data_IF_418845652147
#
_entry.id   IF_418845652147
#
_cell.length_a   1.000
_cell.length_b   1.000
_cell.length_c   1.000
_cell.angle_alpha   90.00
_cell.angle_beta   90.00
_cell.angle_gamma   90.00
#
_symmetry.space_group_name_H-M   'P 1'
#
loop_
_entity.id
_entity.type
_entity.pdbx_description
1 polymer ?
#
# COMPACT_ATOMS: atom_id res chain seq x y z
N UNK A 1 -12.93 23.48 3.15
CA UNK A 1 -12.91 22.03 3.97
C UNK A 1 -14.70 22.49 4.87
N UNK A 2 -15.06 23.78 5.37
CA UNK A 2 -16.01 23.72 5.63
C UNK A 2 -17.09 24.00 4.94
N UNK A 3 -17.30 24.35 3.53
CA UNK A 3 -17.86 24.18 2.78
C UNK A 3 -18.55 22.99 2.49
N UNK A 4 -17.34 22.05 2.08
CA UNK A 4 -17.49 20.99 1.79
C UNK A 4 -17.80 19.87 2.91
N UNK A 5 -18.47 20.05 4.29
CA UNK A 5 -19.02 19.54 5.22
C UNK A 5 -18.18 19.16 6.20
N UNK A 6 -16.62 19.38 6.62
CA UNK A 6 -15.82 18.81 7.63
C UNK A 6 -16.58 19.34 9.12
N UNK A 7 -16.64 18.37 9.51
CA UNK A 7 -17.26 18.81 10.78
C UNK A 7 -16.08 18.87 12.32
N UNK A 8 -15.56 20.03 12.59
CA UNK A 8 -14.49 20.60 13.72
C UNK A 8 -14.97 19.66 15.60
N UNK A 9 -16.08 19.23 14.95
CA UNK A 9 -16.59 18.44 16.38
C UNK A 9 -15.53 17.11 16.41
N UNK A 10 -14.83 16.27 15.38
CA UNK A 10 -14.24 15.49 15.39
C UNK A 10 -13.15 15.61 15.62
N UNK A 11 -12.67 16.81 15.73
CA UNK A 11 -11.33 17.56 16.32
C UNK A 11 -10.85 17.11 17.85
N UNK A 12 -11.68 17.21 18.91
CA UNK A 12 -12.43 16.66 19.63
C UNK A 12 -11.54 14.84 20.27
N UNK A 13 -11.16 14.46 19.20
CA UNK A 13 -10.80 13.31 19.89
C UNK A 13 -9.11 13.13 19.31
N UNK A 14 -8.71 14.25 18.71
CA UNK A 14 -7.07 14.37 18.13
C UNK A 14 -6.41 14.94 19.33
N UNK A 15 -5.36 13.69 19.32
CA UNK A 15 -4.17 14.10 20.86
C UNK A 15 -3.94 15.40 20.53
N UNK A 16 -3.55 16.15 21.59
CA UNK A 16 -2.63 17.68 22.39
C UNK A 16 -1.07 17.67 21.44
N UNK A 17 -0.51 16.37 21.40
CA UNK A 17 0.81 16.39 20.14
C UNK A 17 0.07 16.97 19.05
N UNK A 18 -0.23 16.51 18.28
CA UNK A 18 -0.55 16.97 17.15
C UNK A 18 -1.03 18.18 17.11
N UNK A 19 -2.30 19.06 18.21
CA UNK A 19 -2.80 20.40 17.90
C UNK A 19 -1.02 21.34 18.13
N UNK A 20 -0.40 21.00 18.13
CA UNK A 20 1.17 21.54 18.80
C UNK A 20 1.67 22.04 17.37
N UNK A 21 1.16 21.15 15.90
CA UNK A 21 1.84 21.77 14.80
C UNK A 21 0.94 22.96 14.17
N UNK A 22 1.44 23.75 13.59
CA UNK A 22 1.08 25.15 13.06
C UNK A 22 -0.52 25.00 12.40
N UNK A 23 -0.35 24.08 11.30
CA UNK A 23 -1.39 23.80 9.93
C UNK A 23 -2.26 22.32 10.10
N UNK A 24 -2.47 22.01 11.77
CA UNK A 24 -2.79 20.34 12.52
C UNK A 24 -4.33 20.24 11.41
N UNK A 25 -4.88 21.54 11.53
CA UNK A 25 -6.61 21.25 11.10
C UNK A 25 -6.49 21.53 9.54
N UNK A 26 -6.14 22.13 8.61
CA UNK A 26 -5.67 22.37 7.28
C UNK A 26 -5.62 20.67 7.01
N UNK A 27 -4.36 20.21 7.93
CA UNK A 27 -3.59 18.90 6.97
C UNK A 27 -5.30 17.73 7.18
N UNK A 28 -5.00 17.73 8.34
CA UNK A 28 -6.83 16.60 8.92
C UNK A 28 -8.05 16.98 7.87
N UNK A 29 -7.97 18.38 7.76
CA UNK A 29 -8.83 18.45 6.34
C UNK A 29 -8.77 18.12 5.48
N UNK A 30 -7.36 18.10 4.46
CA UNK A 30 -6.88 17.53 3.32
C UNK A 30 -7.17 16.12 3.30
N UNK A 31 -6.98 15.20 4.21
CA UNK A 31 -7.32 13.77 4.67
C UNK A 31 -8.62 13.35 4.48
N UNK A 32 -9.42 14.17 5.23
CA UNK A 32 -11.11 14.23 5.43
C UNK A 32 -11.30 14.43 4.03
N UNK A 33 -11.09 14.87 2.91
CA UNK A 33 -11.62 16.08 1.93
C UNK A 33 -11.37 14.53 0.52
N UNK A 34 -9.89 14.31 0.78
CA UNK A 34 -9.40 13.11 -0.24
C UNK A 34 -10.23 12.01 0.27
N UNK A 35 -10.71 11.47 1.72
CA UNK A 35 -11.44 10.17 1.71
C UNK A 35 -13.11 10.62 1.24
N UNK A 36 -13.67 11.82 1.03
CA UNK A 36 -14.69 12.21 0.93
C UNK A 36 -14.50 12.01 -0.74
N UNK A 37 -14.14 12.92 -1.12
CA UNK A 37 -13.97 13.01 -2.96
C UNK A 37 -13.52 11.51 -3.18
N UNK A 38 -12.64 10.42 -2.51
CA UNK A 38 -12.78 9.17 -3.35
C UNK A 38 -14.10 9.00 -2.75
N UNK A 39 -14.81 8.63 -1.72
CA UNK A 39 -16.26 8.15 -1.59
C UNK A 39 -17.21 8.75 -2.89
N UNK A 40 -17.06 9.68 -3.38
CA UNK A 40 -18.15 10.56 -3.86
C UNK A 40 -17.96 9.71 -5.43
N UNK A 41 -16.88 9.84 -5.41
CA UNK A 41 -16.18 9.08 -6.85
C UNK A 41 -16.78 7.85 -6.73
N UNK A 42 -16.39 6.78 -6.11
CA UNK A 42 -16.72 5.32 -5.75
C UNK A 42 -18.12 5.56 -6.16
N UNK A 43 -18.97 5.93 -5.32
CA UNK A 43 -20.49 5.97 -5.14
C UNK A 43 -21.17 7.05 -6.49
N UNK A 44 -19.95 7.52 -7.47
CA UNK A 44 -20.87 7.87 -8.30
C UNK A 44 -21.05 6.93 -9.76
N UNK A 45 -19.39 6.31 -9.66
CA UNK A 45 -18.95 5.19 -10.69
C UNK A 45 -19.75 3.83 -10.76
N UNK A 46 -20.41 3.77 -9.22
CA UNK A 46 -20.59 2.54 -8.93
C UNK A 46 -21.80 2.34 -9.12
N UNK A 47 -22.93 3.62 -8.97
CA UNK A 47 -24.31 3.62 -9.74
C UNK A 47 -24.32 2.95 -10.90
N UNK A 48 -23.49 3.80 -11.82
CA UNK A 48 -23.36 3.80 -13.44
C UNK A 48 -22.49 2.57 -13.79
N UNK A 49 -21.62 1.88 -13.38
CA UNK A 49 -20.96 0.67 -13.48
C UNK A 49 -20.77 -0.17 -12.38
N UNK A 50 -21.63 -1.04 -11.83
CA UNK A 50 -22.13 -1.66 -10.48
C UNK A 50 -21.64 -2.88 -10.50
N UNK A 51 -20.48 -3.23 -12.05
CA UNK A 51 -19.60 -4.47 -11.51
C UNK A 51 -18.18 -3.49 -11.88
N UNK A 52 -18.00 -2.24 -11.44
CA UNK A 52 -16.34 -2.32 -11.47
C UNK A 52 -15.57 -2.71 -10.37
N UNK A 53 -14.34 -2.84 -10.45
CA UNK A 53 -13.39 -3.01 -9.12
C UNK A 53 -12.78 -2.01 -9.59
N UNK A 54 -12.98 -0.96 -8.06
CA UNK A 54 -11.85 0.10 -7.56
C UNK A 54 -10.39 -0.67 -6.46
N UNK A 55 -9.36 0.00 -7.39
CA UNK A 55 -8.08 0.18 -6.47
C UNK A 55 -8.16 1.16 -6.22
N UNK A 56 -7.55 1.47 -4.78
CA UNK A 56 -7.11 3.14 -4.43
C UNK A 56 -5.82 2.32 -3.37
N UNK A 57 -5.09 3.48 -3.29
CA UNK A 57 -3.40 3.28 -3.34
C UNK A 57 -3.39 4.49 -3.02
N UNK A 58 -2.37 5.06 -2.16
CA UNK A 58 -1.56 6.28 -1.85
C UNK A 58 -0.22 5.90 -2.78
N UNK A 59 0.21 7.25 -3.59
CA UNK A 59 1.37 7.01 -4.53
C UNK A 59 2.42 6.89 -3.60
N UNK A 60 2.97 8.15 -2.45
CA UNK A 60 4.30 7.52 -1.79
C UNK A 60 3.39 8.10 -0.46
N UNK A 61 4.76 7.84 0.65
CA UNK A 61 4.33 8.36 2.62
C UNK A 61 5.06 9.89 1.93
N UNK A 62 4.15 10.56 2.57
CA UNK A 62 4.31 12.18 3.06
C UNK A 62 5.28 12.55 3.92
N UNK A 63 5.82 13.20 3.98
CA UNK A 63 7.25 13.86 4.79
C UNK A 63 6.31 14.35 6.42
N UNK A 64 4.99 14.01 6.41
CA UNK A 64 4.25 14.45 7.28
C UNK A 64 3.75 13.29 8.50
N UNK A 65 3.57 13.63 9.86
CA UNK A 65 2.99 12.76 10.96
C UNK A 65 2.37 12.91 11.79
N UNK A 66 1.39 12.63 12.13
CA UNK A 66 1.00 12.29 13.38
C UNK A 66 1.17 12.41 14.56
N UNK A 67 2.03 11.13 14.53
CA UNK A 67 3.16 11.00 15.19
C UNK A 67 4.38 11.50 15.39
N UNK A 68 4.73 12.12 16.69
CA UNK A 68 6.41 12.78 16.39
C UNK A 68 7.17 11.72 16.34
N UNK A 69 6.96 10.52 16.46
CA UNK A 69 8.03 9.03 16.15
C UNK A 69 7.15 8.22 15.75
N UNK A 70 6.38 8.17 14.94
CA UNK A 70 6.07 7.36 13.97
C UNK A 70 7.14 5.71 13.83
N UNK A 71 6.27 4.44 13.81
CA UNK A 71 7.03 2.85 12.92
C UNK A 71 7.20 3.71 11.99
N UNK A 72 8.11 2.70 11.20
CA UNK A 72 8.47 2.21 10.13
C UNK A 72 6.92 2.32 9.24
N UNK A 73 5.81 1.46 9.61
CA UNK A 73 5.00 1.16 8.98
C UNK A 73 4.07 2.26 8.86
N UNK A 74 3.57 2.85 10.26
CA UNK A 74 3.05 4.07 9.75
C UNK A 74 3.60 4.87 9.13
N UNK A 75 5.04 5.51 8.94
CA UNK A 75 5.64 6.30 8.40
C UNK A 75 5.52 6.20 7.01
N UNK A 76 5.77 4.82 6.53
CA UNK A 76 6.20 4.30 5.05
C UNK A 76 5.15 3.39 4.40
N UNK A 77 4.44 2.82 4.80
CA UNK A 77 3.27 1.90 4.16
C UNK A 77 2.45 2.89 3.58
N UNK A 78 1.49 2.84 2.53
CA UNK A 78 0.57 3.53 1.60
C UNK A 78 -0.28 2.24 1.97
N UNK A 79 -1.68 2.43 2.04
CA UNK A 79 -2.60 1.69 1.88
C UNK A 79 -2.96 1.13 0.25
N UNK A 80 -3.36 -0.07 -0.05
CA UNK A 80 -3.75 -0.72 -0.82
C UNK A 80 -5.40 -1.32 -0.66
N UNK A 81 -6.55 -0.65 -0.90
CA UNK A 81 -7.87 -1.11 -0.54
C UNK A 81 -8.00 -1.29 -2.28
N UNK A 82 -9.05 -3.14 -1.89
CA UNK A 82 -9.89 -3.77 -2.88
C UNK A 82 -11.13 -2.94 -2.89
N UNK A 83 -12.06 -2.66 -3.86
CA UNK A 83 -13.11 -2.60 -3.28
C UNK A 83 -14.18 -2.87 -4.99
N UNK A 84 -15.38 -3.52 -4.72
CA UNK A 84 -16.55 -3.47 -5.41
C UNK A 84 -17.25 -4.88 -5.23
N UNK A 85 -18.13 -4.95 -6.57
CA UNK A 85 -18.36 -6.19 -6.66
C UNK A 85 -17.74 -7.52 -6.35
N UNK A 86 -18.16 -8.91 -5.76
CA UNK A 86 -17.43 -9.89 -5.53
C UNK A 86 -15.92 -10.02 -5.06
N UNK A 87 -15.59 -8.58 -4.42
CA UNK A 87 -14.52 -8.22 -3.64
C UNK A 87 -14.75 -8.87 -1.69
N UNK A 88 -13.77 -9.49 -1.77
CA UNK A 88 -14.16 -10.10 -0.77
C UNK A 88 -12.93 -10.88 0.15
N UNK A 89 -12.73 -11.17 1.79
CA UNK A 89 -11.74 -10.65 2.41
C UNK A 89 -10.70 -11.94 2.09
N UNK A 90 -11.18 -13.31 1.01
CA UNK A 90 -9.98 -14.39 0.69
C UNK A 90 -9.59 -13.96 -0.23
N UNK A 91 -10.09 -12.45 -0.96
CA UNK A 91 -9.19 -12.58 -2.39
C UNK A 91 -7.52 -12.40 -2.41
N UNK A 92 -6.94 -11.68 -1.14
CA UNK A 92 -5.77 -11.90 -1.02
C UNK A 92 -5.21 -12.39 0.07
N UNK A 93 -4.48 -13.19 0.07
CA UNK A 93 -4.08 -14.25 1.19
C UNK A 93 -3.51 -13.54 2.66
N UNK A 94 -4.05 -13.79 3.92
CA UNK A 94 -3.23 -12.98 5.01
C UNK A 94 -1.67 -12.89 4.98
N UNK A 95 -0.96 -13.81 4.51
CA UNK A 95 0.42 -13.33 4.06
C UNK A 95 0.82 -12.25 3.02
N UNK A 96 -0.34 -11.72 2.21
CA UNK A 96 0.07 -11.34 1.44
C UNK A 96 0.93 -9.92 1.73
N UNK A 97 1.86 -9.16 0.82
CA UNK A 97 2.73 -8.20 0.96
C UNK A 97 3.21 -7.97 -0.26
N UNK A 98 3.21 -6.68 -0.57
CA UNK A 98 3.66 -6.40 -2.13
C UNK A 98 4.48 -4.60 -1.99
N UNK A 99 4.36 -4.15 -3.52
CA UNK A 99 4.47 -2.96 -3.42
C UNK A 99 3.69 -2.20 -4.51
N UNK A 100 3.97 -1.08 -5.03
CA UNK A 100 3.49 -0.52 -6.54
C UNK A 100 3.36 -1.40 -7.46
N UNK A 101 4.61 -2.23 -7.66
CA UNK A 101 4.80 -3.12 -8.85
C UNK A 101 4.17 -4.12 -8.87
N UNK A 102 3.20 -4.88 -7.55
CA UNK A 102 2.30 -5.93 -7.49
C UNK A 102 0.97 -5.22 -7.72
N UNK A 103 0.32 -4.18 -8.09
CA UNK A 103 -0.53 -3.41 -7.94
C UNK A 103 -1.52 -4.35 -9.70
N UNK A 104 -0.53 -3.98 -10.82
CA UNK A 104 -0.90 -4.23 -11.95
C UNK A 104 -1.27 -5.77 -12.26
N UNK A 105 0.10 -6.38 -11.43
CA UNK A 105 -0.19 -8.23 -11.85
C UNK A 105 -1.53 -7.71 -10.89
N UNK A 106 -1.92 -8.02 -10.11
CA UNK A 106 -3.21 -7.92 -8.64
C UNK A 106 -4.37 -7.90 -9.99
N UNK A 107 -4.35 -6.65 -10.15
CA UNK A 107 -5.41 -6.13 -11.04
C UNK A 107 -5.48 -7.02 -12.70
N UNK A 108 -4.47 -7.52 -12.95
CA UNK A 108 -4.82 -8.51 -14.00
C UNK A 108 -5.63 -9.71 -13.76
N UNK A 109 -4.73 -10.65 -12.14
CA UNK A 109 -5.62 -11.51 -12.26
C UNK A 109 -6.47 -11.75 -11.62
N UNK A 110 -7.48 -10.62 -11.14
CA UNK A 110 -8.62 -10.41 -10.73
C UNK A 110 -9.59 -10.35 -11.89
N UNK A 111 -9.17 -10.02 -13.08
CA UNK A 111 -10.49 -9.41 -14.02
C UNK A 111 -10.21 -10.18 -15.50
N UNK A 112 -8.70 -10.69 -15.57
CA UNK A 112 -8.71 -11.20 -16.89
C UNK A 112 -8.64 -12.63 -16.87
N UNK A 113 -9.65 -13.29 -18.08
CA UNK A 113 -10.40 -14.52 -18.19
C UNK A 113 -9.12 -15.48 -18.11
N UNK A 114 -9.44 -16.37 -17.68
CA UNK A 114 -8.79 -17.91 -17.31
C UNK A 114 -7.89 -17.67 -18.75
N UNK A 115 -6.15 -18.55 -18.11
CA UNK A 115 -5.33 -18.66 -19.16
C UNK A 115 -4.96 -17.27 -19.93
N UNK A 116 -5.43 -16.29 -19.43
CA UNK A 116 -4.67 -14.67 -20.06
C UNK A 116 -2.96 -14.56 -18.98
N UNK A 117 -2.17 -14.44 -20.41
CA UNK A 117 -0.85 -14.44 -20.21
C UNK A 117 -0.68 -12.73 -19.93
N UNK A 118 0.14 -12.55 -18.80
CA UNK A 118 1.38 -11.76 -18.57
C UNK A 118 2.51 -11.56 -17.96
N UNK A 119 3.10 -10.18 -18.45
CA UNK A 119 4.55 -10.72 -17.91
C UNK A 119 4.70 -9.20 -16.42
N UNK A 120 5.30 -9.71 -15.75
CA UNK A 120 5.29 -8.52 -14.82
C UNK A 120 6.96 -8.80 -13.88
N UNK A 121 7.09 -7.73 -13.36
CA UNK A 121 8.61 -7.24 -12.94
C UNK A 121 7.96 -8.19 -11.43
N UNK A 122 7.14 -8.33 -10.80
CA UNK A 122 6.41 -8.51 -9.55
C UNK A 122 5.17 -9.49 -9.61
N UNK A 123 5.14 -10.47 -8.72
CA UNK A 123 3.94 -11.05 -8.43
C UNK A 123 2.62 -10.48 -8.30
N UNK A 124 1.68 -10.66 -8.30
CA UNK A 124 0.47 -10.52 -7.91
C UNK A 124 -0.01 -11.21 -6.41
N UNK A 125 -0.72 -10.04 -6.04
CA UNK A 125 -0.92 -10.22 -4.74
C UNK A 125 -1.70 -11.24 -3.93
N UNK A 126 -2.55 -11.70 -5.37
CA UNK A 126 -3.64 -12.99 -5.08
C UNK A 126 -2.67 -14.18 -5.15
N UNK A 127 -1.47 -14.05 -5.30
CA UNK A 127 -0.55 -15.33 -5.42
C UNK A 127 0.17 -15.59 -4.00
N UNK A 128 1.14 -16.38 -3.88
CA UNK A 128 1.89 -15.98 -3.00
C UNK A 128 2.47 -15.53 -2.53
N UNK A 129 2.76 -14.14 -3.06
CA UNK A 129 3.94 -12.76 -3.02
C UNK A 129 3.44 -12.50 -1.57
N UNK A 130 4.47 -12.26 -0.79
CA UNK A 130 4.40 -12.68 0.94
C UNK A 130 6.06 -11.24 1.23
N UNK A 131 6.47 -10.55 -0.17
CA UNK A 131 7.31 -9.75 0.82
C UNK A 131 7.33 -8.64 -0.51
N UNK A 132 7.11 -7.45 0.18
CA UNK A 132 7.42 -6.14 -0.71
C UNK A 132 8.83 -5.56 -0.36
N UNK A 133 9.04 -5.41 -1.52
CA UNK A 133 10.51 -4.30 -1.13
C UNK A 133 11.03 -2.89 -1.95
N UNK A 134 11.33 -2.07 -1.40
CA UNK A 134 11.55 -0.83 -2.34
C UNK A 134 13.24 -0.62 -2.11
N UNK A 135 13.99 0.61 -2.74
CA UNK A 135 14.88 0.75 -2.52
C UNK A 135 15.65 0.98 -1.19
N UNK A 136 15.18 1.33 -0.20
CA UNK A 136 15.31 1.61 1.31
C UNK A 136 14.65 0.54 2.46
N UNK A 137 13.43 -0.09 1.84
CA UNK A 137 12.80 -0.94 2.77
C UNK A 137 12.03 -1.93 2.35
N UNK A 138 12.15 -3.07 2.95
CA UNK A 138 11.15 -4.28 2.79
C UNK A 138 10.30 -4.51 3.92
N UNK A 139 8.92 -5.12 3.68
CA UNK A 139 8.26 -5.54 4.14
C UNK A 139 7.34 -6.72 4.26
N UNK A 140 7.01 -7.06 4.85
CA UNK A 140 6.08 -8.55 5.05
C UNK A 140 4.36 -8.67 5.90
N UNK A 141 3.78 -9.59 5.98
CA UNK A 141 2.67 -9.39 6.68
C UNK A 141 2.53 -9.79 8.12
N UNK A 142 4.20 -9.42 8.77
CA UNK A 142 4.34 -9.20 10.23
C UNK A 142 5.16 -8.29 10.45
N UNK A 143 6.20 -7.47 9.87
CA UNK A 143 7.21 -7.14 9.98
C UNK A 143 7.86 -6.23 8.56
N UNK A 144 8.26 -4.87 9.05
CA UNK A 144 8.73 -3.95 8.06
C UNK A 144 10.25 -3.57 8.59
N UNK A 145 11.32 -3.40 7.11
CA UNK A 145 12.80 -3.05 7.89
C UNK A 145 13.50 -2.36 7.18
N UNK A 146 14.55 -1.77 7.51
CA UNK A 146 15.49 -1.07 6.30
C UNK A 146 16.96 -1.97 5.58
N UNK A 147 16.94 -1.66 4.42
CA UNK A 147 17.77 -2.59 3.90
C UNK A 147 18.97 -2.43 4.13
N UNK A 148 20.08 -3.17 4.54
CA UNK A 148 21.12 -2.88 5.01
C UNK A 148 21.47 -3.01 6.04
N UNK A 149 20.51 -3.01 6.84
CA UNK A 149 20.38 -3.22 8.68
C UNK A 149 19.87 -4.28 9.21
N UNK A 150 19.83 -4.53 10.53
CA UNK A 150 19.69 -5.75 11.04
C UNK A 150 18.40 -5.14 12.05
N UNK A 151 17.63 -3.48 11.66
CA UNK A 151 16.68 -2.97 11.97
C UNK A 151 15.05 -3.84 11.69
N UNK A 152 14.25 -4.30 12.37
CA UNK A 152 12.84 -4.62 11.98
C UNK A 152 12.24 -4.21 12.50
N UNK A 153 10.68 -3.92 12.48
CA UNK A 153 10.00 -3.45 13.54
C UNK A 153 8.42 -3.90 12.94
N UNK A 154 7.87 -4.93 14.19
CA UNK A 154 6.76 -5.31 13.73
C UNK A 154 5.63 -4.68 13.28
N UNK A 155 4.64 -5.37 12.44
CA UNK A 155 3.33 -3.85 11.95
C UNK A 155 2.28 -4.33 13.29
N UNK A 156 1.82 -3.22 13.43
CA UNK A 156 0.59 -2.65 14.68
C UNK A 156 -0.82 -4.06 14.26
N UNK A 157 -0.77 -4.82 14.81
CA UNK A 157 -2.39 -5.69 14.39
C UNK A 157 -1.84 -7.06 13.49
N UNK A 158 -0.31 -7.05 12.74
CA UNK A 158 -0.08 -8.17 12.54
C UNK A 158 -0.87 -8.95 13.01
N UNK A 159 -1.05 -10.22 12.30
CA UNK A 159 -1.76 -11.18 12.75
C UNK A 159 -0.94 -12.64 13.72
N UNK A 160 -0.81 -12.48 15.19
CA UNK A 160 0.20 -12.80 15.67
C UNK A 160 0.59 -14.02 15.45
N UNK A 161 -0.05 -14.87 14.53
CA UNK A 161 0.00 -16.44 14.13
C UNK A 161 0.84 -16.77 13.16
N UNK A 162 1.14 -15.63 12.67
CA UNK A 162 2.04 -15.77 11.41
C UNK A 162 3.38 -15.44 11.47
N UNK A 163 4.28 -16.56 11.94
CA UNK A 163 5.81 -16.65 12.34
C UNK A 163 6.47 -16.56 10.65
N UNK A 164 6.29 -15.40 10.16
CA UNK A 164 7.08 -15.28 9.14
C UNK A 164 8.45 -15.57 9.08
N UNK A 165 10.03 -16.22 9.26
CA UNK A 165 11.31 -16.58 8.91
C UNK A 165 11.35 -15.14 7.73
N UNK A 166 11.70 -13.56 8.22
CA UNK A 166 12.40 -13.42 7.53
C UNK A 166 13.26 -13.56 6.64
N UNK A 167 13.46 -14.58 5.80
CA UNK A 167 14.48 -14.69 4.82
C UNK A 167 15.14 -13.71 4.19
N UNK A 168 16.31 -12.81 4.71
CA UNK A 168 17.43 -11.56 4.37
C UNK A 168 17.61 -11.92 3.04
N UNK A 169 18.37 -13.31 2.75
CA UNK A 169 18.61 -13.71 1.41
C UNK A 169 17.78 -13.98 0.22
N UNK A 170 16.16 -14.28 1.20
CA UNK A 170 15.56 -13.98 -0.68
C UNK A 170 14.96 -12.67 -0.90
N UNK A 171 14.96 -11.71 0.31
CA UNK A 171 14.72 -10.41 0.79
C UNK A 171 15.72 -9.77 -0.72
N UNK A 172 16.77 -9.95 -0.28
CA UNK A 172 17.88 -9.01 -1.30
C UNK A 172 18.14 -9.27 -2.41
N UNK A 173 18.11 -11.18 -2.56
CA UNK A 173 17.94 -11.56 -3.99
C UNK A 173 16.55 -10.98 -5.12
N UNK A 174 15.28 -11.24 -4.44
CA UNK A 174 13.85 -10.10 -4.92
C UNK A 174 14.66 -8.58 -5.52
N UNK A 175 15.07 -7.92 -4.27
CA UNK A 175 15.60 -6.80 -4.82
C UNK A 175 16.75 -6.61 -5.74
N UNK A 176 17.60 -7.30 -5.67
CA UNK A 176 18.72 -7.42 -6.71
C UNK A 176 18.17 -7.79 -7.96
N UNK A 177 17.05 -8.53 -8.28
CA UNK A 177 16.08 -9.07 -9.63
C UNK A 177 15.47 -8.12 -9.95
N UNK A 178 14.69 -7.08 -9.07
CA UNK A 178 14.47 -5.86 -9.99
C UNK A 178 14.97 -5.19 -10.45
N UNK A 179 16.30 -4.46 -9.73
CA UNK A 179 17.10 -3.66 -9.80
C UNK A 179 18.07 -3.82 -11.11
N UNK A 180 18.29 -5.29 -11.36
CA UNK A 180 18.76 -5.72 -12.48
C UNK A 180 17.93 -5.57 -13.42
N UNK A 181 16.70 -6.08 -13.48
CA UNK A 181 15.77 -5.66 -14.96
C UNK A 181 15.76 -4.33 -14.94
N UNK A 182 15.61 -3.73 -14.04
CA UNK A 182 15.48 -2.01 -14.04
C UNK A 182 16.37 -1.39 -15.02
N UNK A 183 17.34 -1.90 -14.67
CA UNK A 183 19.02 -1.72 -15.06
C UNK A 183 19.04 -2.00 -16.51
N UNK A 184 18.56 -3.33 -16.33
CA UNK A 184 18.86 -4.06 -18.16
C UNK A 184 17.91 -3.03 -19.09
N UNK A 185 16.38 -2.91 -18.77
CA UNK A 185 15.54 -1.87 -19.23
C UNK A 185 15.78 -0.68 -19.65
N UNK A 186 17.20 -0.48 -18.65
CA UNK A 186 17.72 1.28 -19.32
C UNK A 186 18.63 1.35 -20.46
N UNK A 187 19.80 -0.06 -19.97
CA UNK A 187 20.60 0.08 -20.68
C UNK A 187 21.03 -0.55 -21.80
N UNK A 188 19.87 -1.28 -22.49
CA UNK A 188 19.47 -2.34 -23.30
C UNK A 188 18.37 -2.48 -24.16
N UNK A 189 17.48 -1.85 -23.42
CA UNK A 189 15.85 -1.64 -23.98
C UNK A 189 15.14 -2.87 -24.22
N UNK A 190 14.39 -3.26 -24.93
CA UNK A 190 13.81 -4.59 -24.92
C UNK A 190 14.02 -5.73 -24.86
N UNK A 191 15.12 -5.73 -25.33
CA UNK A 191 16.03 -6.90 -25.81
C UNK A 191 16.25 -7.81 -24.52
N UNK A 192 15.33 -9.06 -24.03
CA UNK A 192 15.81 -10.11 -23.23
C UNK A 192 16.13 -11.44 -23.42
#
# INVERSE_FOLDING_TARGET
LAQEGFDDQILGRIPDSFKAEKDWKEKLGHFWYADKAINDFISTVQKKYPDSLFTITGDHADRMNIEPSPSLYERYAVPFVLYGKGVNKSLLPATAAGTHLSIAPTIIELIAPKGFEYYSLNESLTKDNTIGANHEFWISSNAIGKLGTPATEIIPNALASIHLNENTEKIKQYIDSIRAASWWRIKKGQSI
#
